data_IF_808775573025
#
_entry.id   IF_808775573025
#
_cell.length_a   1.000
_cell.length_b   1.000
_cell.length_c   1.000
_cell.angle_alpha   90.00
_cell.angle_beta   90.00
_cell.angle_gamma   90.00
#
_symmetry.space_group_name_H-M   'P 1'
#
loop_
_entity.id
_entity.type
_entity.pdbx_description
1 polymer ?
#
# COMPACT_ATOMS: atom_id res chain seq x y z
N UNK A 1 0.03 -15.37 -10.75
CA UNK A 1 1.05 -14.64 -10.94
C UNK A 1 1.86 -14.70 -9.17
N UNK A 2 3.31 -15.73 -9.45
CA UNK A 2 4.03 -15.91 -7.83
C UNK A 2 5.57 -15.29 -8.32
N UNK A 3 6.61 -15.16 -7.08
CA UNK A 3 7.52 -14.59 -7.34
C UNK A 3 8.53 -15.64 -8.51
N UNK A 4 8.49 -16.83 -8.60
CA UNK A 4 9.37 -17.17 -10.19
C UNK A 4 8.62 -16.93 -11.27
N UNK A 5 7.08 -16.63 -11.41
CA UNK A 5 6.91 -15.75 -12.49
C UNK A 5 7.36 -14.51 -13.14
N UNK A 6 7.27 -13.73 -11.64
CA UNK A 6 7.92 -12.26 -11.41
C UNK A 6 9.32 -12.15 -12.05
N UNK A 7 9.93 -13.06 -11.18
CA UNK A 7 11.57 -13.13 -11.38
C UNK A 7 11.83 -13.21 -13.05
N UNK A 8 10.97 -13.97 -13.62
CA UNK A 8 11.01 -14.49 -15.03
C UNK A 8 10.61 -12.54 -16.45
N UNK A 9 9.38 -12.24 -15.65
CA UNK A 9 9.37 -11.39 -16.18
C UNK A 9 10.13 -10.44 -15.66
N UNK A 10 10.28 -10.11 -15.25
CA UNK A 10 12.00 -8.85 -14.82
C UNK A 10 12.79 -8.90 -15.81
N UNK A 11 13.42 -9.99 -15.71
CA UNK A 11 14.55 -11.00 -16.31
C UNK A 11 14.02 -10.06 -18.24
N UNK A 12 12.99 -10.70 -18.48
CA UNK A 12 12.75 -10.29 -19.96
C UNK A 12 12.75 -8.52 -20.10
N UNK A 13 12.24 -7.64 -18.94
CA UNK A 13 12.13 -6.29 -19.05
C UNK A 13 13.53 -5.79 -19.19
N UNK A 14 14.33 -6.48 -17.88
CA UNK A 14 15.89 -6.03 -18.21
C UNK A 14 16.58 -6.28 -19.19
N UNK A 15 16.04 -7.32 -20.36
CA UNK A 15 16.50 -7.75 -21.66
C UNK A 15 15.95 -7.04 -22.81
N UNK A 16 14.92 -6.12 -22.11
CA UNK A 16 14.46 -5.32 -23.30
C UNK A 16 13.20 -6.03 -23.97
N UNK A 17 13.53 -7.22 -23.73
CA UNK A 17 11.92 -7.68 -24.52
C UNK A 17 10.81 -7.40 -24.53
N UNK A 18 10.35 -6.39 -23.24
CA UNK A 18 9.12 -5.89 -22.89
C UNK A 18 9.26 -4.53 -22.19
N UNK A 19 8.10 -3.98 -22.61
CA UNK A 19 8.38 -2.30 -21.98
C UNK A 19 8.05 -2.35 -20.51
N UNK A 20 8.23 -1.64 -19.63
CA UNK A 20 7.56 -1.43 -18.07
C UNK A 20 6.33 -1.29 -18.05
N UNK A 21 5.70 -0.86 -18.43
CA UNK A 21 4.11 -0.65 -18.55
C UNK A 21 3.85 -1.98 -19.28
N UNK A 22 3.99 -2.82 -19.98
CA UNK A 22 4.00 -4.16 -20.60
C UNK A 22 4.07 -5.23 -19.44
N UNK A 23 5.19 -5.18 -18.39
CA UNK A 23 5.55 -5.62 -17.43
C UNK A 23 4.71 -5.48 -16.17
N UNK A 24 3.77 -4.09 -16.08
CA UNK A 24 3.40 -3.84 -14.94
C UNK A 24 1.95 -4.68 -15.38
N UNK A 25 1.02 -4.62 -16.71
CA UNK A 25 -0.06 -5.09 -17.24
C UNK A 25 0.04 -6.17 -16.53
N UNK A 26 1.23 -7.04 -17.09
CA UNK A 26 0.93 -8.57 -17.36
C UNK A 26 0.99 -9.08 -15.62
N UNK A 27 1.87 -8.43 -14.52
CA UNK A 27 1.10 -8.54 -13.46
C UNK A 27 0.33 -8.05 -12.63
N UNK A 28 -0.52 -7.01 -12.92
CA UNK A 28 -1.49 -6.69 -12.18
C UNK A 28 -2.59 -7.70 -13.14
N UNK A 29 -2.81 -7.74 -14.58
CA UNK A 29 -3.88 -9.13 -14.82
C UNK A 29 -2.92 -10.78 -14.31
N UNK A 30 -2.15 -11.26 -14.17
CA UNK A 30 -1.32 -12.29 -13.20
C UNK A 30 -2.16 -11.99 -11.70
N UNK A 31 -2.52 -11.15 -11.46
CA UNK A 31 -2.87 -11.01 -10.07
C UNK A 31 -4.66 -10.26 -9.82
N UNK A 32 -5.20 -10.21 -10.72
CA UNK A 32 -6.78 -9.81 -10.85
C UNK A 32 -7.41 -11.51 -10.09
N UNK A 33 -7.80 -12.28 -10.95
CA UNK A 33 -8.51 -13.41 -10.12
C UNK A 33 -8.09 -13.99 -8.85
N UNK A 34 -6.59 -13.50 -7.46
CA UNK A 34 -6.04 -14.25 -6.66
C UNK A 34 -7.51 -14.26 -6.09
N UNK A 35 -7.56 -14.83 -4.39
CA UNK A 35 -8.37 -14.63 -3.85
C UNK A 35 -8.36 -13.70 -3.12
N UNK A 36 -9.33 -13.27 -2.29
CA UNK A 36 -8.98 -11.78 -1.18
C UNK A 36 -7.91 -12.34 0.13
N UNK A 37 -7.27 -11.72 0.51
CA UNK A 37 -6.66 -12.35 1.47
C UNK A 37 -7.69 -12.22 2.72
N UNK A 38 -7.29 -12.64 3.91
CA UNK A 38 -8.11 -12.42 5.26
C UNK A 38 -7.32 -11.42 6.02
N UNK A 39 -8.31 -9.96 5.93
CA UNK A 39 -8.10 -9.07 6.15
C UNK A 39 -7.47 -8.87 7.70
N UNK A 40 -7.78 -10.02 8.69
CA UNK A 40 -7.35 -9.88 10.05
C UNK A 40 -6.72 -10.36 10.01
N UNK A 41 -5.81 -11.68 9.10
CA UNK A 41 -4.56 -12.19 9.41
C UNK A 41 -3.56 -10.84 8.33
N UNK A 42 -3.80 -10.61 7.61
CA UNK A 42 -3.06 -9.23 6.95
C UNK A 42 -2.75 -8.25 7.60
N UNK A 43 -4.06 -7.23 8.35
CA UNK A 43 -4.00 -5.85 8.58
C UNK A 43 -4.00 -6.01 10.31
N UNK A 44 -5.10 -7.33 10.54
CA UNK A 44 -5.23 -7.22 11.93
C UNK A 44 -4.55 -6.67 13.00
N UNK A 45 -3.23 -6.41 13.39
CA UNK A 45 -2.27 -6.17 14.11
C UNK A 45 -1.75 -4.53 13.79
N UNK A 46 -1.70 -4.03 12.52
CA UNK A 46 -2.18 -3.03 12.40
C UNK A 46 -3.37 -1.99 12.56
N UNK A 47 -4.63 -2.80 12.16
CA UNK A 47 -5.79 -1.99 12.73
C UNK A 47 -6.19 -1.82 14.46
N UNK A 48 -5.58 -2.82 14.66
CA UNK A 48 -5.47 -2.58 16.31
C UNK A 48 -4.75 -1.58 16.78
N UNK A 49 -3.81 -1.05 16.21
CA UNK A 49 -2.88 0.55 15.88
C UNK A 49 -4.01 1.87 16.20
N UNK A 50 -5.20 1.72 15.78
CA UNK A 50 -6.27 3.03 15.62
C UNK A 50 -7.12 2.92 16.60
N UNK A 51 -6.56 3.78 17.59
CA UNK A 51 -7.64 3.96 18.79
C UNK A 51 -8.96 4.08 18.91
N UNK A 52 -9.37 5.03 17.87
CA UNK A 52 -10.61 5.07 17.10
C UNK A 52 -11.25 3.78 16.75
N UNK A 53 -12.46 3.15 17.81
CA UNK A 53 -13.18 1.91 17.63
C UNK A 53 -13.86 2.08 15.67
N UNK A 54 -14.52 3.08 15.91
CA UNK A 54 -15.46 3.96 14.88
C UNK A 54 -14.40 3.68 13.43
N UNK A 55 -13.79 4.61 13.60
CA UNK A 55 -12.56 4.80 12.70
C UNK A 55 -12.21 3.15 11.87
N UNK A 56 -11.72 2.53 12.74
CA UNK A 56 -11.46 0.95 12.41
C UNK A 56 -12.16 0.22 12.52
N UNK A 57 -13.37 0.61 12.46
CA UNK A 57 -14.49 -0.38 11.96
C UNK A 57 -14.89 0.02 10.24
N UNK A 58 -14.86 1.31 9.84
CA UNK A 58 -14.65 1.94 8.82
C UNK A 58 -13.54 1.75 8.06
N UNK A 59 -12.26 1.40 8.36
CA UNK A 59 -11.16 1.09 7.87
C UNK A 59 -11.03 -0.52 7.39
N UNK A 60 -11.62 -1.15 8.28
CA UNK A 60 -12.02 -2.69 7.98
C UNK A 60 -12.18 -2.57 6.48
N UNK A 61 -13.85 -2.23 6.38
CA UNK A 61 -14.87 -1.82 5.91
C UNK A 61 -14.24 -1.51 4.32
N UNK A 62 -13.50 -0.41 4.38
CA UNK A 62 -12.76 -0.08 3.47
C UNK A 62 -11.55 -0.75 2.61
N UNK A 63 -10.85 -1.15 3.10
CA UNK A 63 -9.86 -1.94 2.81
C UNK A 63 -10.35 -2.90 2.10
N UNK A 64 -11.71 -3.80 2.28
CA UNK A 64 -11.83 -4.67 1.35
C UNK A 64 -12.59 -4.73 0.10
N UNK A 65 -13.08 -3.23 -0.06
CA UNK A 65 -13.10 -2.90 -1.35
C UNK A 65 -12.14 -2.06 -2.03
N UNK A 66 -10.41 -2.27 -1.83
CA UNK A 66 -9.49 -1.62 -2.69
C UNK A 66 -9.15 -2.76 -3.69
N UNK A 67 -8.79 -2.05 -4.60
CA UNK A 67 -8.04 -3.38 -5.85
C UNK A 67 -7.37 -4.33 -5.65
N UNK A 68 -8.18 -5.47 -6.29
CA UNK A 68 -7.26 -7.00 -5.88
C UNK A 68 -5.67 -7.19 -5.59
N UNK A 69 -5.23 -5.82 -7.04
CA UNK A 69 -3.64 -6.76 -7.33
C UNK A 69 -3.02 -5.75 -5.70
N UNK A 70 -3.23 -5.02 -4.83
CA UNK A 70 -3.30 -4.29 -4.14
C UNK A 70 -2.12 -5.50 -2.95
N UNK A 71 -3.03 -6.36 -2.70
CA UNK A 71 -2.82 -7.47 -1.57
C UNK A 71 -1.69 -8.31 -2.53
N UNK A 72 -1.32 -8.57 -3.62
CA UNK A 72 -0.83 -9.21 -4.31
C UNK A 72 0.35 -8.79 -5.34
N UNK A 73 0.52 -8.02 -5.57
CA UNK A 73 1.70 -7.36 -6.18
C UNK A 73 2.63 -6.45 -5.85
N UNK A 74 4.11 -6.81 -6.05
CA UNK A 74 5.06 -6.27 -5.61
C UNK A 74 5.08 -4.25 -5.06
N UNK A 75 5.52 -4.08 -4.16
CA UNK A 75 5.78 -2.63 -4.00
C UNK A 75 5.80 -1.87 -5.24
N UNK A 76 7.51 -2.06 -5.89
CA UNK A 76 7.91 -2.01 -7.37
C UNK A 76 8.07 -3.28 -8.31
N UNK A 77 7.42 -3.07 -8.94
CA UNK A 77 7.09 -4.55 -10.06
C UNK A 77 8.45 -4.39 -11.02
N UNK A 78 9.17 -2.83 -11.00
CA UNK A 78 10.76 -3.15 -11.95
C UNK A 78 11.83 -3.36 -10.79
N UNK A 79 11.34 -3.19 -9.11
CA UNK A 79 12.22 -4.33 -8.66
C UNK A 79 13.56 -3.03 -8.48
N UNK A 80 13.23 -1.58 -8.45
CA UNK A 80 14.26 -0.57 -8.36
C UNK A 80 14.51 0.10 -6.90
N UNK A 81 13.38 -0.28 -5.80
CA UNK A 81 14.06 -0.14 -4.69
C UNK A 81 14.73 -1.16 -3.98
N UNK A 82 15.67 -0.81 -2.69
CA UNK A 82 16.60 -1.51 -2.10
C UNK A 82 16.31 -2.73 -0.86
N UNK A 83 14.89 -2.51 -0.41
CA UNK A 83 14.03 -3.41 0.15
C UNK A 83 13.91 -4.75 -0.70
N UNK A 84 14.84 -5.70 -0.54
CA UNK A 84 14.41 -7.21 -1.25
C UNK A 84 13.05 -7.38 -1.10
N UNK A 85 12.61 -7.77 -0.10
CA UNK A 85 11.37 -8.53 0.42
C UNK A 85 10.38 -7.53 0.08
N UNK A 86 10.13 -6.42 0.19
CA UNK A 86 9.19 -5.46 -0.62
C UNK A 86 9.19 -5.44 -2.22
N UNK A 87 9.87 -5.92 -2.51
CA UNK A 87 10.00 -6.32 -4.69
C UNK A 87 9.16 -7.70 -4.03
N UNK A 88 8.95 -8.32 -3.68
CA UNK A 88 8.41 -10.12 -3.74
C UNK A 88 6.71 -9.43 -4.04
N UNK A 89 5.92 -10.71 -4.56
CA UNK A 89 4.27 -10.92 -3.95
C UNK A 89 4.30 -10.47 -3.05
N UNK A 90 2.84 -9.55 -2.47
CA UNK A 90 3.02 -9.21 -1.56
C UNK A 90 3.27 -8.28 -0.82
N UNK A 91 4.34 -7.53 -1.82
CA UNK A 91 4.99 -6.44 -1.31
C UNK A 91 4.45 -5.21 -0.80
N UNK A 92 3.42 -4.88 -1.64
CA UNK A 92 2.90 -3.77 -1.58
C UNK A 92 2.07 -3.47 0.02
N UNK A 93 1.33 -4.59 0.28
CA UNK A 93 0.50 -4.51 1.00
C UNK A 93 1.26 -4.39 2.10
N UNK A 94 2.31 -5.05 2.30
CA UNK A 94 3.51 -4.82 3.33
C UNK A 94 4.38 -3.61 3.54
N UNK A 95 4.61 -3.26 2.58
CA UNK A 95 5.15 -2.09 2.72
C UNK A 95 3.73 -0.99 2.80
N UNK A 96 2.74 -0.59 3.09
CA UNK A 96 1.76 -0.02 3.40
C UNK A 96 1.84 0.00 5.06
N UNK A 97 1.76 -1.35 5.66
CA UNK A 97 1.71 -2.18 7.15
C UNK A 97 3.00 -1.16 7.83
N UNK A 98 4.45 -1.20 6.80
CA UNK A 98 5.27 -0.62 7.40
C UNK A 98 5.25 0.66 7.63
N UNK A 99 4.82 1.58 6.65
CA UNK A 99 4.18 2.92 6.69
C UNK A 99 3.43 2.99 7.79
N UNK A 100 2.47 2.35 7.73
CA UNK A 100 1.42 3.02 8.86
C UNK A 100 2.11 2.81 10.32
N UNK A 101 2.81 1.77 10.63
CA UNK A 101 4.08 1.65 12.11
C UNK A 101 5.02 2.79 12.24
N UNK A 102 5.70 3.17 10.96
CA UNK A 102 6.81 4.13 11.28
C UNK A 102 6.02 5.11 11.30
N UNK A 103 4.64 5.76 10.72
CA UNK A 103 4.14 7.08 10.58
C UNK A 103 3.45 6.90 11.96
N UNK A 104 2.74 6.13 12.65
CA UNK A 104 2.39 6.71 14.23
C UNK A 104 3.64 7.10 14.68
N UNK A 105 5.51 6.65 14.93
CA UNK A 105 6.14 7.02 15.33
C UNK A 105 6.83 7.74 15.06
N UNK A 106 6.89 8.33 14.12
CA UNK A 106 7.60 9.55 13.28
C UNK A 106 6.61 10.72 13.49
N UNK A 107 5.33 10.44 14.12
CA UNK A 107 4.28 11.71 14.72
C UNK A 107 4.66 12.43 15.75
N UNK A 108 5.27 10.86 16.70
CA UNK A 108 6.02 11.44 18.16
C UNK A 108 6.72 12.60 18.26
N UNK A 109 8.24 12.65 17.57
CA UNK A 109 8.72 14.01 17.73
C UNK A 109 8.05 14.83 17.01
N UNK A 110 7.54 15.39 16.49
CA UNK A 110 6.55 16.09 15.44
C UNK A 110 5.61 16.56 16.62
N UNK A 111 5.23 16.24 17.69
CA UNK A 111 3.58 16.31 18.78
C UNK A 111 2.45 16.32 17.87
N UNK A 112 2.79 15.28 16.97
CA UNK A 112 1.46 14.82 16.09
C UNK A 112 0.68 13.23 16.93
N UNK A 113 0.92 13.30 17.98
CA UNK A 113 -0.19 12.45 18.87
C UNK A 113 -1.83 12.38 18.95
N UNK A 114 -1.98 13.53 18.94
CA UNK A 114 -3.22 13.28 18.47
C UNK A 114 -4.18 12.93 17.28
N UNK A 115 -3.19 13.13 16.10
CA UNK A 115 -3.02 12.69 15.04
C UNK A 115 -2.92 11.43 13.98
N UNK A 116 -1.97 10.72 15.42
CA UNK A 116 -1.42 8.90 15.56
C UNK A 116 -2.65 8.03 14.49
N UNK A 117 -3.95 8.26 15.17
CA UNK A 117 -5.15 7.68 13.56
C UNK A 117 -5.21 7.58 12.63
N UNK A 118 -5.23 8.95 12.32
CA UNK A 118 -4.63 9.74 11.09
C UNK A 118 -3.77 9.04 10.09
N UNK A 119 -2.67 9.52 10.80
CA UNK A 119 -1.28 8.52 10.18
C UNK A 119 -1.02 7.34 10.16
N UNK A 120 -1.95 6.32 10.93
CA UNK A 120 -1.85 5.12 10.78
C UNK A 120 -2.90 4.60 9.49
N UNK A 121 -3.60 5.22 9.37
CA UNK A 121 -4.73 5.52 7.73
C UNK A 121 -4.00 5.50 7.01
N UNK A 122 -3.43 6.61 6.53
CA UNK A 122 -3.00 7.20 5.86
C UNK A 122 -1.62 6.32 4.98
N UNK A 123 -0.74 5.90 6.34
CA UNK A 123 0.13 4.94 5.86
C UNK A 123 -0.57 3.33 5.01
N UNK A 124 -1.77 3.09 5.61
CA UNK A 124 -2.11 1.33 5.09
C UNK A 124 -2.86 2.26 3.73
N UNK A 125 -2.93 2.97 3.45
CA UNK A 125 -4.22 3.48 2.18
C UNK A 125 -3.36 4.33 1.29
N UNK A 126 -2.13 5.29 1.39
CA UNK A 126 -1.74 5.37 0.64
C UNK A 126 -1.05 5.31 -1.24
N UNK A 127 -0.94 3.60 -0.98
CA UNK A 127 -0.29 3.12 -1.97
C UNK A 127 -1.18 2.23 -2.92
N UNK A 128 -2.82 2.06 -2.43
CA UNK A 128 -3.97 1.48 -2.26
C UNK A 128 -4.49 1.22 -3.66
N UNK A 129 -4.28 2.70 -4.39
CA UNK A 129 -4.24 2.85 -6.20
C UNK A 129 -2.95 3.03 -6.96
N UNK A 130 -1.97 2.60 -6.52
CA UNK A 130 -0.79 2.32 -7.25
C UNK A 130 -0.67 2.45 -8.75
N UNK A 131 -1.76 1.86 -9.14
CA UNK A 131 -2.18 1.90 -10.21
C UNK A 131 -3.39 1.50 -11.19
N UNK A 132 -4.38 2.92 -10.17
CA UNK A 132 -5.75 3.30 -10.31
C UNK A 132 -6.75 1.80 -10.22
N UNK A 133 -7.67 2.12 -10.04
CA UNK A 133 -8.92 1.34 -10.12
C UNK A 133 -8.46 -0.36 -10.76
N UNK A 134 -8.33 0.01 -12.15
CA UNK A 134 -8.47 -0.66 -12.94
C UNK A 134 -7.00 -1.08 -13.83
N UNK A 135 -5.79 -0.55 -13.20
CA UNK A 135 -4.71 -1.11 -13.96
C UNK A 135 -4.03 0.09 -14.63
N UNK A 136 -5.24 1.27 -14.67
CA UNK A 136 -4.74 2.84 -15.05
C UNK A 136 -4.96 3.78 -14.10
N UNK A 137 -3.67 4.65 -14.38
CA UNK A 137 -3.48 5.99 -13.87
C UNK A 137 -3.63 7.19 -14.76
N UNK A 138 -4.23 8.06 -14.71
CA UNK A 138 -4.23 9.28 -15.84
C UNK A 138 -2.78 9.85 -16.15
N UNK A 139 -2.79 9.97 -17.45
CA UNK A 139 -1.01 10.74 -17.90
C UNK A 139 -0.85 11.83 -16.56
N UNK A 140 -1.72 12.79 -16.30
CA UNK A 140 -1.91 14.00 -15.73
C UNK A 140 -2.10 13.66 -14.37
N UNK A 141 -1.77 12.57 -13.45
CA UNK A 141 -2.06 12.21 -12.22
C UNK A 141 -0.52 11.73 -12.44
N UNK A 142 -0.35 11.32 -10.85
CA UNK A 142 -0.02 10.61 -10.18
C UNK A 142 -0.62 9.53 -9.03
N UNK A 143 0.14 8.48 -8.73
CA UNK A 143 -0.90 7.66 -7.78
C UNK A 143 -1.41 8.35 -6.42
N UNK A 144 -0.73 8.96 -5.95
CA UNK A 144 -0.82 9.82 -4.69
C UNK A 144 -2.26 10.87 -5.28
N UNK A 145 -2.17 11.42 -6.17
CA UNK A 145 -3.25 12.45 -6.68
C UNK A 145 -4.31 11.19 -6.83
N UNK A 146 -4.56 10.04 -7.72
CA UNK A 146 -5.50 9.47 -7.90
C UNK A 146 -6.12 8.74 -6.87
N UNK A 147 -4.68 8.50 -5.58
CA UNK A 147 -5.80 7.73 -4.78
C UNK A 147 -6.46 9.11 -3.70
N UNK A 148 -5.90 9.85 -3.71
CA UNK A 148 -6.37 11.31 -2.53
C UNK A 148 -8.05 11.68 -3.40
N UNK A 149 -8.03 11.50 -5.00
CA UNK A 149 -9.52 12.08 -5.56
C UNK A 149 -10.26 11.12 -5.97
N UNK A 150 -9.53 9.25 -5.76
CA UNK A 150 -10.74 8.66 -5.25
C UNK A 150 -11.26 8.47 -4.44
N UNK A 151 -10.66 8.98 -3.43
CA UNK A 151 -11.32 8.89 -1.66
C UNK A 151 -12.28 10.30 -1.37
N UNK A 152 -11.97 11.23 -2.40
CA UNK A 152 -13.04 12.50 -2.14
C UNK A 152 -14.23 12.30 -2.89
N UNK A 153 -13.99 11.60 -4.01
CA UNK A 153 -15.31 11.26 -5.27
C UNK A 153 -15.80 10.50 -4.82
N UNK A 154 -15.82 9.14 -3.67
CA UNK A 154 -16.35 8.67 -2.70
C UNK A 154 -16.70 8.83 -1.63
N UNK A 155 -17.27 10.16 -0.95
CA UNK A 155 -16.75 10.85 0.04
C UNK A 155 -16.65 10.05 1.25
N UNK A 156 -15.24 9.20 1.10
CA UNK A 156 -13.88 8.95 1.85
C UNK A 156 -13.53 10.41 2.57
N UNK A 157 -13.66 9.95 3.92
CA UNK A 157 -12.63 10.94 4.83
C UNK A 157 -13.11 12.69 4.61
N UNK A 158 -14.28 12.71 4.25
CA UNK A 158 -15.06 14.19 4.20
C UNK A 158 -14.89 15.06 5.30
N UNK A 159 -15.01 14.13 6.47
CA UNK A 159 -14.92 14.77 8.14
C UNK A 159 -13.07 14.89 8.33
N UNK A 160 -12.09 13.85 7.58
CA UNK A 160 -10.92 13.80 7.96
C UNK A 160 -10.06 14.28 6.66
N UNK A 161 -10.43 15.11 6.27
CA UNK A 161 -9.81 16.03 4.95
C UNK A 161 -7.93 15.46 5.14
N UNK A 162 -7.50 15.68 6.21
CA UNK A 162 -5.98 15.94 6.46
C UNK A 162 -5.33 14.67 6.06
N UNK A 163 -6.07 13.17 5.98
CA UNK A 163 -6.07 12.00 5.19
C UNK A 163 -5.76 11.85 4.15
N UNK A 164 -6.66 12.65 3.37
CA UNK A 164 -6.49 12.55 1.99
C UNK A 164 -5.32 13.26 1.67
N UNK A 165 -4.67 14.69 2.76
CA UNK A 165 -3.49 15.92 1.97
C UNK A 165 -2.67 14.83 2.40
N UNK A 166 -2.40 14.37 3.66
CA UNK A 166 -0.89 13.07 3.37
C UNK A 166 -0.88 12.36 2.60
N UNK A 167 -1.88 11.69 1.63
CA UNK A 167 -2.20 10.26 0.75
C UNK A 167 -2.10 11.09 -0.64
N UNK A 168 -2.37 12.64 -1.11
CA UNK A 168 -2.08 13.52 -1.93
C UNK A 168 -0.45 13.49 -1.94
N UNK A 169 -0.03 13.95 -0.94
CA UNK A 169 1.40 14.63 -1.12
C UNK A 169 2.78 13.55 -0.72
N UNK A 170 2.35 12.70 -0.42
CA UNK A 170 3.03 11.60 0.26
C UNK A 170 4.52 11.39 -0.64
N UNK A 171 4.50 11.58 -1.88
CA UNK A 171 5.25 11.56 -2.93
C UNK A 171 6.38 12.27 -2.57
N UNK A 172 6.26 13.64 -2.19
CA UNK A 172 7.35 14.97 -1.52
C UNK A 172 7.67 15.08 -3.42
N UNK A 173 9.18 15.93 -3.22
CA UNK A 173 9.78 15.85 -4.46
C UNK A 173 9.78 14.73 -5.93
N UNK A 174 9.02 13.73 -5.56
CA UNK A 174 9.23 12.92 -6.92
C UNK A 174 7.35 13.03 -6.93
N UNK A 175 6.81 13.67 -6.39
CA UNK A 175 5.30 13.48 -6.88
C UNK A 175 4.47 15.15 -7.19
N UNK A 176 3.68 15.15 -7.96
CA UNK A 176 3.04 16.93 -8.45
C UNK A 176 2.98 17.60 -7.42
N UNK A 177 2.89 17.07 -5.93
CA UNK A 177 1.89 17.71 -5.09
C UNK A 177 3.13 17.81 -3.27
N UNK A 178 3.57 18.59 -3.35
CA UNK A 178 4.04 18.46 -2.03
C UNK A 178 3.45 18.68 -0.68
N UNK A 179 4.36 18.30 0.33
CA UNK A 179 3.61 18.28 1.53
C UNK A 179 4.08 19.62 2.12
N UNK A 180 2.83 20.55 2.38
CA UNK A 180 2.49 21.14 2.63
C UNK A 180 1.95 21.95 4.86
N UNK A 181 2.03 20.89 5.54
CA UNK A 181 1.94 20.71 6.69
C UNK A 181 3.15 19.58 7.40
N UNK A 182 3.66 20.27 9.02
CA UNK A 182 4.26 19.27 9.21
C UNK A 182 3.43 17.60 9.40
N UNK A 183 2.27 17.24 9.95
CA UNK A 183 1.60 16.03 9.37
C UNK A 183 1.84 15.57 7.68
N UNK A 184 1.62 16.48 7.11
CA UNK A 184 2.58 15.74 5.65
C UNK A 184 3.84 16.16 5.43
N UNK A 185 4.38 16.29 6.06
CA UNK A 185 5.80 16.44 6.05
C UNK A 185 6.33 14.87 7.30
N UNK A 186 5.51 14.94 8.05
CA UNK A 186 6.10 13.49 8.95
C UNK A 186 5.64 12.49 8.21
N UNK A 187 4.29 12.13 7.24
CA UNK A 187 4.21 11.41 6.44
C UNK A 187 4.58 10.86 5.36
N UNK A 188 4.76 12.02 4.62
CA UNK A 188 5.92 11.65 3.75
C UNK A 188 7.38 11.41 3.89
N UNK A 189 8.06 11.86 5.01
CA UNK A 189 9.10 10.84 5.67
C UNK A 189 8.99 9.46 6.21
N UNK A 190 7.98 9.18 6.94
CA UNK A 190 7.64 8.40 6.85
C UNK A 190 7.58 6.80 5.87
N UNK A 191 7.22 7.28 4.76
CA UNK A 191 7.53 6.64 3.05
C UNK A 191 8.98 6.26 2.77
N UNK A 192 9.25 7.51 3.15
CA UNK A 192 10.73 8.10 2.86
C UNK A 192 11.35 6.19 3.36
N UNK A 193 11.42 6.62 4.31
CA UNK A 193 12.54 5.93 5.36
C UNK A 193 12.19 4.16 5.08
N UNK A 194 11.04 4.00 5.31
CA UNK A 194 10.39 2.67 5.00
C UNK A 194 10.96 2.94 3.20
N UNK A 195 10.40 3.26 2.23
CA UNK A 195 11.55 2.97 0.79
C UNK A 195 12.61 2.58 0.86
N UNK A 196 13.45 3.33 2.39
CA UNK A 196 15.02 3.25 1.79
C UNK A 196 15.44 2.04 2.80
N UNK A 197 14.79 1.27 3.31
CA UNK A 197 14.86 0.07 4.54
C UNK A 197 14.72 -0.08 5.87
N UNK A 198 14.46 1.39 6.31
CA UNK A 198 13.52 1.22 7.74
C UNK A 198 12.40 0.25 7.84
N UNK A 199 12.61 -1.07 8.20
CA UNK A 199 11.31 -1.72 8.27
C UNK A 199 11.24 -2.43 9.98
N UNK A 200 10.54 -1.59 10.39
CA UNK A 200 9.95 -1.92 11.73
C UNK A 200 9.67 -3.65 11.81
N UNK A 201 9.26 -4.05 13.31
CA UNK A 201 9.42 -5.83 13.28
C UNK A 201 7.85 -6.13 12.83
N UNK A 202 7.73 -6.65 11.86
CA UNK A 202 6.48 -7.52 11.42
C UNK A 202 6.49 -8.74 11.62
N UNK A 203 5.37 -9.39 11.65
CA UNK A 203 4.91 -10.83 12.62
C UNK A 203 4.65 -11.41 10.75
N UNK A 204 5.80 -12.78 10.11
CA UNK A 204 5.27 -12.65 9.39
C UNK A 204 3.64 -13.40 9.01
N UNK A 205 2.67 -12.79 7.90
CA UNK A 205 1.80 -13.40 7.81
C UNK A 205 1.52 -14.65 7.61
N UNK A 206 0.56 -15.61 8.57
CA UNK A 206 0.29 -17.11 8.62
C UNK A 206 -0.24 -17.07 7.25
N UNK A 207 0.78 -17.59 6.16
CA UNK A 207 -0.08 -18.23 5.14
C UNK A 207 0.01 -19.83 5.53
N UNK A 208 -1.11 -20.12 5.83
CA UNK A 208 -2.21 -21.30 5.65
C UNK A 208 -1.11 -22.18 3.93
N UNK A 209 -0.64 -23.09 4.06
CA UNK A 209 -0.90 -24.18 3.12
C UNK A 209 -2.10 -24.76 2.61
N UNK A 210 -2.76 -24.41 2.00
CA UNK A 210 -4.18 -25.09 1.12
C UNK A 210 -4.01 -26.49 1.58
N UNK A 211 -5.13 -26.53 3.00
CA UNK A 211 -5.07 -28.07 2.86
C UNK A 211 -6.13 -28.44 1.98
N UNK A 212 -6.28 -29.16 1.03
CA UNK A 212 -7.36 -29.64 0.01
C UNK A 212 -8.18 -30.17 1.02
N UNK A 213 -9.46 -29.49 0.56
CA UNK A 213 -10.55 -30.23 1.29
C UNK A 213 -10.91 -31.42 0.47
N UNK A 214 -10.94 -33.16 0.78
CA UNK A 214 -10.37 -33.72 0.26
C UNK A 214 -11.31 -34.96 1.40
N UNK A 215 -11.96 -35.13 1.08
CA UNK A 215 -13.25 -36.54 1.45
C UNK A 215 -13.50 -36.50 2.96
N UNK A 216 -15.07 -36.43 3.43
CA UNK A 216 -15.86 -37.00 3.84
C UNK A 216 -16.03 -38.19 2.91
N UNK A 217 -15.91 -39.14 4.15
CA UNK A 217 -16.76 -40.69 3.85
C UNK A 217 -16.80 -41.03 5.42
#
# INVERSE_FOLDING_TARGET
>A
MDNKKLTKLRKTYHEGFISGSELKRQVIEGCMDKPMVDIHEELGDELSLIADGGLRSFIYDLVTRLPCYFWHIPASVMGLHDVSSDNMMGGLVRHSKKVARVAQRIGEPYGLDHEADNLIVAGLLHDSFKYGENGFVPRNEDHAIFAANWFEKNNVFNDRPQIRGMIRSHLGRWGRVKPASDLEWAFHLSDFVVSRGASPSLKPARYFVMIPHGRKR
#
